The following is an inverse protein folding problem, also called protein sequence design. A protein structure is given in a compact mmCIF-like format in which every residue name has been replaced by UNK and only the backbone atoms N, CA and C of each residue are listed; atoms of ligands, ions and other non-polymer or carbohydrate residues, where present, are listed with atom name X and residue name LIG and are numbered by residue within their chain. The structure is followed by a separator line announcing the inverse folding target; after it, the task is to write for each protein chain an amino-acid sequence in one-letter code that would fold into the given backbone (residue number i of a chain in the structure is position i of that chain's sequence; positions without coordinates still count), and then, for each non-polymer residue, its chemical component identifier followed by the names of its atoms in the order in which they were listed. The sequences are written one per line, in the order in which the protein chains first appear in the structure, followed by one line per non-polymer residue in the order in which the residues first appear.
data_IF_163064293057
#
_entry.id   IF_163064293057
#
_cell.length_a   1.000
_cell.length_b   1.000
_cell.length_c   1.000
_cell.angle_alpha   90.00
_cell.angle_beta   90.00
_cell.angle_gamma   90.00
#
_symmetry.space_group_name_H-M   'P 1'
#
loop_
_entity.id
_entity.type
_entity.pdbx_description
1 polymer ?
#
# COMPACT_ATOMS: atom_id res chain seq x y z
N UNK A 1 -7.62 -37.30 -9.74
CA UNK A 1 -9.13 -37.02 -9.90
C UNK A 1 -9.12 -35.33 -9.84
N UNK A 2 -9.46 -35.02 -10.19
CA UNK A 2 -9.96 -33.51 -10.97
C UNK A 2 -10.55 -33.10 -10.14
N UNK A 3 -10.70 -31.64 -8.86
CA UNK A 3 -11.53 -31.65 -8.08
C UNK A 3 -12.49 -29.93 -8.76
N UNK A 4 -13.23 -30.84 -9.83
CA UNK A 4 -14.46 -29.65 -10.43
C UNK A 4 -14.92 -28.50 -9.74
N UNK A 5 -15.06 -29.31 -8.51
CA UNK A 5 -15.75 -28.17 -7.27
C UNK A 5 -14.83 -27.20 -6.73
N UNK A 6 -13.90 -27.59 -6.14
CA UNK A 6 -12.71 -26.61 -6.26
C UNK A 6 -12.34 -25.55 -7.30
N UNK A 7 -12.62 -25.74 -8.71
CA UNK A 7 -11.97 -25.17 -9.51
C UNK A 7 -13.35 -23.87 -9.46
N UNK A 8 -14.31 -24.20 -9.70
CA UNK A 8 -15.76 -23.59 -9.56
C UNK A 8 -15.60 -22.36 -8.43
N UNK A 9 -15.63 -22.94 -7.15
CA UNK A 9 -15.42 -21.98 -6.02
C UNK A 9 -14.22 -20.84 -6.10
N UNK A 10 -13.08 -21.74 -6.81
CA UNK A 10 -12.16 -20.37 -7.41
C UNK A 10 -12.69 -19.20 -8.51
N UNK A 11 -12.98 -19.58 -9.23
CA UNK A 11 -14.26 -18.70 -10.13
C UNK A 11 -14.91 -17.56 -9.53
N UNK A 12 -15.15 -17.98 -8.93
CA UNK A 12 -16.52 -17.19 -7.75
C UNK A 12 -15.36 -16.24 -6.66
N UNK A 13 -14.11 -16.80 -6.57
CA UNK A 13 -13.55 -16.15 -5.20
C UNK A 13 -12.57 -15.20 -5.96
N UNK A 14 -11.75 -15.75 -6.76
CA UNK A 14 -10.45 -15.65 -7.38
C UNK A 14 -10.23 -15.77 -8.75
N UNK A 15 -10.86 -15.30 -9.19
CA UNK A 15 -11.16 -14.82 -11.22
C UNK A 15 -9.47 -14.64 -11.69
N UNK A 16 -8.35 -14.44 -11.18
CA UNK A 16 -7.20 -14.24 -11.42
C UNK A 16 -6.76 -15.70 -11.57
N UNK A 17 -6.74 -16.32 -10.05
CA UNK A 17 -6.17 -17.58 -9.66
C UNK A 17 -6.69 -18.51 -10.63
N UNK A 18 -7.97 -18.13 -11.05
CA UNK A 18 -9.32 -19.46 -12.07
C UNK A 18 -8.36 -19.70 -13.46
N UNK A 19 -8.17 -18.10 -13.99
CA UNK A 19 -7.58 -17.89 -15.27
C UNK A 19 -6.16 -18.48 -15.48
N UNK A 20 -5.39 -18.09 -14.27
CA UNK A 20 -3.71 -18.73 -14.13
C UNK A 20 -4.41 -20.16 -14.07
N UNK A 21 -5.02 -21.35 -13.58
CA UNK A 21 -5.23 -22.45 -13.84
C UNK A 21 -5.65 -23.19 -15.58
N UNK A 22 -6.70 -22.45 -15.34
CA UNK A 22 -7.25 -22.46 -16.74
C UNK A 22 -5.95 -23.22 -18.01
N UNK A 23 -5.22 -21.91 -18.09
CA UNK A 23 -4.30 -21.43 -18.91
C UNK A 23 -3.28 -22.19 -18.62
N UNK A 24 -2.74 -22.72 -17.62
CA UNK A 24 -2.09 -23.65 -17.09
C UNK A 24 -2.28 -25.11 -18.00
N UNK A 25 -3.50 -25.51 -17.67
CA UNK A 25 -3.97 -27.25 -17.98
C UNK A 25 -4.29 -27.17 -19.29
N UNK A 26 -4.61 -25.91 -19.93
CA UNK A 26 -4.28 -25.81 -21.50
C UNK A 26 -3.17 -26.21 -22.37
N UNK A 27 -2.35 -25.20 -21.48
CA UNK A 27 -0.61 -25.20 -21.65
C UNK A 27 0.06 -26.60 -21.54
N UNK A 28 -0.50 -27.69 -20.21
CA UNK A 28 0.04 -28.65 -20.19
C UNK A 28 -0.52 -29.78 -21.59
N UNK A 29 -1.68 -29.52 -21.75
CA UNK A 29 -1.93 -30.07 -23.03
C UNK A 29 -1.73 -30.07 -23.99
N UNK A 30 -1.16 -29.05 -24.82
CA UNK A 30 -1.06 -28.22 -25.80
C UNK A 30 0.88 -28.47 -26.31
N UNK A 31 1.45 -27.89 -25.19
CA UNK A 31 2.59 -27.51 -25.30
C UNK A 31 3.44 -28.76 -24.91
N UNK A 32 2.69 -29.51 -23.89
CA UNK A 32 3.57 -30.74 -22.91
C UNK A 32 3.82 -30.04 -21.61
N UNK A 33 3.96 -31.13 -20.66
CA UNK A 33 4.34 -31.03 -19.18
C UNK A 33 5.14 -30.01 -18.65
N UNK A 34 6.58 -29.97 -19.47
CA UNK A 34 7.91 -29.21 -19.16
C UNK A 34 7.50 -27.62 -19.40
N UNK A 35 7.01 -27.53 -20.49
CA UNK A 35 7.01 -26.02 -21.34
C UNK A 35 5.93 -25.40 -20.60
N UNK A 36 4.50 -26.38 -19.94
CA UNK A 36 3.20 -25.88 -19.51
C UNK A 36 4.12 -25.82 -17.81
N UNK A 37 4.35 -26.71 -17.67
CA UNK A 37 4.80 -25.95 -15.92
C UNK A 37 5.68 -24.54 -15.86
N UNK A 38 6.68 -24.63 -16.94
CA UNK A 38 7.52 -23.22 -17.14
C UNK A 38 6.32 -22.05 -17.53
N UNK A 39 5.55 -22.14 -18.04
CA UNK A 39 5.21 -21.17 -18.65
C UNK A 39 3.85 -20.50 -17.52
N UNK A 40 3.65 -22.14 -15.75
CA UNK A 40 2.94 -21.63 -14.97
C UNK A 40 3.80 -20.80 -13.83
N UNK A 41 4.66 -21.22 -14.05
CA UNK A 41 5.75 -20.46 -13.17
C UNK A 41 5.90 -19.10 -13.45
N UNK A 42 6.23 -18.89 -14.66
CA UNK A 42 6.67 -17.26 -15.09
C UNK A 42 4.80 -16.90 -14.64
N UNK A 43 3.54 -17.34 -14.90
CA UNK A 43 2.78 -16.30 -14.88
C UNK A 43 1.86 -16.36 -13.65
N UNK A 44 2.24 -17.13 -12.60
CA UNK A 44 2.45 -16.83 -11.20
C UNK A 44 3.35 -15.97 -10.53
N UNK A 45 4.56 -16.11 -11.09
CA UNK A 45 5.52 -14.95 -10.84
C UNK A 45 4.98 -13.86 -10.96
N UNK A 46 4.83 -13.26 -12.29
CA UNK A 46 4.01 -12.17 -12.73
C UNK A 46 3.14 -11.80 -11.50
N UNK A 47 1.97 -12.42 -11.60
CA UNK A 47 0.94 -12.08 -10.96
C UNK A 47 1.26 -11.90 -9.10
N UNK A 48 2.15 -12.96 -8.96
CA UNK A 48 3.09 -12.01 -7.46
C UNK A 48 3.56 -11.08 -7.43
N UNK A 49 4.24 -10.50 -8.34
CA UNK A 49 4.82 -9.22 -8.50
C UNK A 49 3.86 -7.90 -8.86
N UNK A 50 2.84 -8.07 -9.49
CA UNK A 50 1.72 -7.52 -9.63
C UNK A 50 1.03 -6.88 -8.06
N UNK A 51 0.80 -8.47 -7.80
CA UNK A 51 0.13 -7.76 -5.99
C UNK A 51 0.89 -6.74 -5.37
N UNK A 52 2.81 -7.65 -5.02
CA UNK A 52 3.68 -6.79 -4.43
C UNK A 52 3.56 -5.22 -4.66
N UNK A 53 3.84 -4.97 -6.45
CA UNK A 53 3.92 -3.80 -6.55
C UNK A 53 2.57 -2.46 -6.62
N UNK A 54 1.40 -3.36 -6.21
CA UNK A 54 0.10 -2.41 -6.20
C UNK A 54 -0.51 -3.05 -5.40
N UNK A 55 0.04 -3.03 -3.63
CA UNK A 55 -0.96 -3.57 -2.57
C UNK A 55 -2.07 -2.55 -2.08
N UNK A 56 -3.23 -3.05 -1.87
CA UNK A 56 -4.33 -2.39 -1.33
C UNK A 56 -3.75 -1.25 -0.24
N UNK A 57 -4.34 0.00 -0.42
CA UNK A 57 -4.02 1.47 0.26
C UNK A 57 -5.75 1.70 0.79
N UNK A 58 -6.04 2.47 1.91
CA UNK A 58 -7.04 2.54 2.91
C UNK A 58 -6.87 4.39 3.29
N UNK A 59 -8.05 4.83 2.87
CA UNK A 59 -8.06 6.15 3.66
C UNK A 59 -8.63 5.93 4.94
N UNK A 60 -8.61 6.55 6.20
CA UNK A 60 -8.86 6.49 7.28
C UNK A 60 -9.32 8.00 7.62
N UNK A 61 -10.94 7.22 8.67
CA UNK A 61 -11.83 8.61 9.28
C UNK A 61 -11.85 8.42 10.71
N UNK A 62 -13.08 8.62 10.77
CA UNK A 62 -13.59 8.84 12.24
C UNK A 62 -15.06 8.13 12.25
N UNK A 63 -15.04 7.38 12.90
CA UNK A 63 -16.83 7.24 13.71
C UNK A 63 -17.26 7.25 14.64
N UNK A 64 -18.52 7.66 14.32
CA UNK A 64 -19.05 8.32 15.63
C UNK A 64 -19.00 7.99 17.08
N UNK A 65 -18.04 7.17 17.38
CA UNK A 65 -17.14 6.91 18.81
C UNK A 65 -15.89 7.54 18.59
N UNK A 66 -15.40 8.31 17.54
CA UNK A 66 -13.79 9.06 17.90
C UNK A 66 -13.22 7.73 17.71
N UNK A 67 -13.55 6.46 17.02
CA UNK A 67 -12.47 6.07 16.80
C UNK A 67 -12.14 5.16 15.35
N UNK A 68 -10.57 5.84 15.23
CA UNK A 68 -10.10 5.46 14.09
C UNK A 68 -10.69 4.34 12.93
N UNK A 69 -11.25 4.20 11.58
CA UNK A 69 -11.80 3.36 10.67
C UNK A 69 -11.41 3.82 9.45
N UNK A 70 -11.35 2.49 8.46
CA UNK A 70 -11.38 2.74 7.05
C UNK A 70 -12.52 3.08 6.80
N UNK A 71 -12.32 4.61 6.08
CA UNK A 71 -13.64 5.17 5.03
C UNK A 71 -14.00 4.05 3.95
N UNK A 72 -15.27 3.70 4.26
CA UNK A 72 -15.35 2.33 2.98
C UNK A 72 -17.20 2.80 2.71
N UNK A 73 -17.70 1.56 1.85
CA UNK A 73 -18.96 2.13 1.24
C UNK A 73 -20.39 2.28 2.80
N UNK A 74 -19.76 1.41 3.68
CA UNK A 74 -20.76 1.34 4.62
C UNK A 74 -21.09 3.21 5.30
N UNK A 75 -20.21 4.01 5.07
CA UNK A 75 -20.56 5.19 5.90
C UNK A 75 -20.12 4.94 7.36
N UNK A 76 -19.82 4.27 7.66
CA UNK A 76 -19.41 4.29 9.34
C UNK A 76 -18.21 5.24 9.90
N UNK A 77 -17.62 5.79 8.81
CA UNK A 77 -16.31 6.61 9.11
C UNK A 77 -16.30 8.00 8.17
N UNK A 78 -16.24 9.09 8.99
CA UNK A 78 -16.32 10.27 8.09
C UNK A 78 -14.87 10.44 7.52
N UNK A 79 -14.36 11.48 6.72
CA UNK A 79 -13.07 12.04 6.61
C UNK A 79 -12.90 13.22 7.48
N UNK A 80 -11.67 13.77 8.42
CA UNK A 80 -11.38 14.63 9.38
C UNK A 80 -11.27 15.49 8.38
N UNK A 81 -11.73 17.02 8.49
CA UNK A 81 -11.67 17.82 8.11
C UNK A 81 -10.42 18.50 8.12
N UNK A 82 -9.46 18.99 6.99
CA UNK A 82 -8.34 19.16 6.82
C UNK A 82 -6.84 18.55 7.02
N UNK A 83 -7.79 17.20 7.38
CA UNK A 83 -6.74 16.15 7.25
C UNK A 83 -7.24 14.85 6.85
N UNK A 84 -5.93 14.13 6.14
CA UNK A 84 -5.71 12.96 4.79
C UNK A 84 -5.07 12.18 5.41
N UNK A 85 -5.79 10.84 6.58
CA UNK A 85 -4.68 9.53 7.04
C UNK A 85 -5.09 8.39 6.07
N UNK A 86 -3.96 8.13 6.00
CA UNK A 86 -3.25 7.53 4.30
C UNK A 86 -2.96 6.04 5.28
N UNK A 87 -3.53 4.90 5.20
CA UNK A 87 -2.86 3.81 5.56
C UNK A 87 -2.39 2.71 3.92
N UNK A 88 -1.10 1.79 4.23
CA UNK A 88 -0.55 1.52 2.99
C UNK A 88 -0.27 0.16 4.16
N UNK A 89 -1.01 -0.91 2.89
CA UNK A 89 -1.20 -2.16 3.80
C UNK A 89 -0.27 -3.17 3.26
N UNK A 90 1.33 -2.73 2.74
CA UNK A 90 2.16 -3.53 2.54
C UNK A 90 3.47 -2.83 2.92
N UNK A 91 4.91 -3.84 3.46
CA UNK A 91 5.67 -2.87 3.91
C UNK A 91 6.25 -2.55 2.36
N UNK A 92 6.91 -0.75 2.56
CA UNK A 92 7.47 -0.06 1.64
C UNK A 92 8.67 -0.75 0.84
N UNK A 93 8.63 -1.02 -0.14
CA UNK A 93 9.65 -1.37 -1.03
C UNK A 93 10.26 -0.48 -2.53
N UNK A 94 11.20 -0.94 -2.99
CA UNK A 94 11.51 0.24 -3.63
C UNK A 94 10.33 -0.32 -5.42
N UNK A 95 9.73 -1.73 -5.16
CA UNK A 95 8.75 -2.00 -6.04
C UNK A 95 7.50 -1.25 -6.17
N UNK A 96 7.22 -1.04 -5.00
CA UNK A 96 5.76 -0.60 -4.54
C UNK A 96 5.93 1.29 -3.98
N UNK A 97 7.45 1.47 -3.89
CA UNK A 97 7.29 3.14 -3.52
C UNK A 97 6.59 4.19 -4.40
N UNK A 98 6.75 3.87 -5.66
CA UNK A 98 6.50 4.98 -6.55
C UNK A 98 4.44 4.70 -6.42
N UNK A 99 3.89 3.52 -6.81
CA UNK A 99 2.71 3.58 -6.41
C UNK A 99 2.08 4.14 -5.21
N UNK A 100 2.72 4.13 -4.12
CA UNK A 100 2.20 4.82 -2.33
C UNK A 100 2.50 6.38 -2.81
N UNK A 101 3.73 6.86 -3.36
CA UNK A 101 3.85 8.52 -3.99
C UNK A 101 2.71 8.44 -4.32
N UNK A 102 2.26 8.32 -5.34
CA UNK A 102 1.16 8.66 -6.47
C UNK A 102 -0.02 8.42 -5.90
N UNK A 103 -0.11 7.46 -5.01
CA UNK A 103 -1.61 7.13 -4.61
C UNK A 103 -1.69 8.43 -3.33
N UNK A 104 -1.06 8.32 -2.41
CA UNK A 104 -0.88 9.33 -1.61
C UNK A 104 -0.77 10.63 -1.40
N UNK A 105 -0.71 11.28 -3.09
CA UNK A 105 -0.46 12.73 -3.53
C UNK A 105 -1.71 12.66 -4.12
N UNK A 106 -2.32 11.62 -5.05
CA UNK A 106 -3.92 11.99 -5.28
C UNK A 106 -4.58 12.10 -4.88
N UNK A 107 -4.14 11.59 -2.90
CA UNK A 107 -5.31 11.46 -2.42
C UNK A 107 -5.21 13.35 -1.73
N UNK A 108 -4.60 13.79 -1.31
CA UNK A 108 -4.18 14.75 -0.79
C UNK A 108 -4.32 16.07 -2.28
N UNK A 109 -4.49 15.49 -3.15
CA UNK A 109 -4.85 16.69 -3.98
C UNK A 109 -6.50 16.53 -4.41
N UNK A 110 -7.14 15.38 -4.27
CA UNK A 110 -8.93 15.24 -4.04
C UNK A 110 -9.52 16.18 -2.32
N UNK A 111 -8.46 16.58 -1.74
CA UNK A 111 -9.15 17.12 -0.80
C UNK A 111 -8.61 18.55 -0.56
N UNK A 112 -9.37 19.86 -1.34
CA UNK A 112 -8.74 20.85 -1.55
C UNK A 112 -8.29 21.60 0.00
N UNK A 113 -8.97 21.52 1.19
CA UNK A 113 -8.62 22.07 2.30
C UNK A 113 -7.85 21.36 2.95
N UNK A 114 -7.14 20.35 2.27
CA UNK A 114 -6.08 19.33 3.11
C UNK A 114 -4.92 20.45 3.97
N UNK A 115 -4.88 20.34 4.94
CA UNK A 115 -3.51 21.08 5.56
C UNK A 115 -2.84 19.85 6.29
N UNK A 116 -3.04 18.67 6.37
CA UNK A 116 -1.97 17.71 6.98
C UNK A 116 -2.47 16.43 6.21
N UNK A 117 -1.04 15.58 6.24
CA UNK A 117 -1.11 14.40 5.95
C UNK A 117 -0.76 13.13 6.88
N UNK A 118 -1.65 12.36 7.35
CA UNK A 118 -0.84 11.57 8.28
C UNK A 118 -0.52 10.05 7.29
N UNK A 119 0.70 9.85 7.54
CA UNK A 119 0.99 7.68 6.97
C UNK A 119 0.98 7.10 8.02
N UNK A 120 -0.03 6.01 8.01
CA UNK A 120 0.46 5.08 9.30
C UNK A 120 1.16 3.80 8.86
N UNK A 121 2.40 4.02 9.80
CA UNK A 121 3.51 3.75 9.28
C UNK A 121 3.56 2.35 9.75
N UNK A 122 2.84 1.92 10.68
CA UNK A 122 2.58 0.81 11.37
C UNK A 122 2.94 -0.46 10.61
N UNK A 123 2.39 -0.67 9.62
CA UNK A 123 2.77 -1.39 8.49
C UNK A 123 3.48 -1.34 7.43
N UNK A 124 3.99 -0.24 7.27
CA UNK A 124 4.55 -0.01 5.91
C UNK A 124 6.22 -0.10 6.41
N UNK A 125 6.74 0.77 7.21
CA UNK A 125 8.06 1.02 7.79
C UNK A 125 8.52 0.06 8.23
N UNK A 126 9.05 -1.07 7.81
CA UNK A 126 9.31 -2.36 8.27
C UNK A 126 11.07 -3.08 8.07
N UNK A 127 11.38 -2.72 6.91
CA UNK A 127 12.39 -2.72 6.41
C UNK A 127 13.51 -1.51 5.72
N UNK A 128 14.71 -0.73 5.80
CA UNK A 128 15.04 0.09 5.43
C UNK A 128 15.76 -0.18 4.16
N UNK A 129 14.56 0.67 2.98
CA UNK A 129 15.21 0.96 1.74
C UNK A 129 15.53 2.57 1.01
N UNK A 130 16.72 2.49 0.61
CA UNK A 130 16.90 4.00 0.47
C UNK A 130 16.33 4.59 -0.66
N UNK A 131 15.78 3.76 -1.59
CA UNK A 131 14.38 3.99 -2.56
C UNK A 131 13.22 4.54 -1.80
N UNK A 132 12.72 3.91 -1.00
CA UNK A 132 11.55 4.28 0.44
C UNK A 132 12.32 5.59 0.70
N UNK A 133 13.23 5.87 1.35
CA UNK A 133 13.51 7.33 2.03
C UNK A 133 13.74 8.29 0.97
N UNK A 134 13.91 8.20 0.17
CA UNK A 134 14.11 9.30 -1.53
C UNK A 134 12.93 9.16 -1.78
N UNK A 135 12.14 8.70 -1.92
CA UNK A 135 10.48 9.00 -2.07
C UNK A 135 9.82 9.57 -1.00
N UNK A 136 10.15 9.05 0.41
CA UNK A 136 9.50 10.12 1.38
C UNK A 136 10.08 11.35 1.41
N UNK A 137 11.09 11.86 0.84
CA UNK A 137 11.91 12.54 1.11
C UNK A 137 11.03 13.52 -0.27
N UNK A 138 11.06 13.32 -1.19
CA UNK A 138 10.64 13.77 -2.39
C UNK A 138 8.73 13.79 -1.99
N UNK A 139 8.05 13.06 -1.52
CA UNK A 139 7.08 13.46 -1.03
C UNK A 139 6.91 14.55 0.07
N UNK A 140 7.57 15.03 1.27
CA UNK A 140 8.12 15.57 1.86
C UNK A 140 7.81 17.61 1.24
N UNK A 141 8.67 17.33 0.31
CA UNK A 141 9.05 18.41 -0.65
C UNK A 141 7.97 19.15 -1.77
N UNK A 142 7.32 18.12 -1.82
CA UNK A 142 6.01 18.01 -2.75
C UNK A 142 5.00 18.67 -2.01
N UNK A 143 4.42 18.28 -0.46
CA UNK A 143 3.59 18.65 0.04
C UNK A 143 3.64 19.72 1.01
N UNK A 144 5.15 19.93 1.30
CA UNK A 144 5.62 21.18 2.10
C UNK A 144 5.44 22.14 0.60
N UNK A 145 5.84 22.17 -0.53
CA UNK A 145 5.81 23.37 -1.09
C UNK A 145 4.37 23.55 -1.74
N UNK A 146 3.19 22.77 -0.92
CA UNK A 146 1.53 23.20 -1.23
C UNK A 146 1.28 23.68 0.32
N UNK A 147 1.89 23.56 1.61
CA UNK A 147 2.00 24.09 3.08
C UNK A 147 1.06 22.92 3.59
N UNK A 148 1.71 21.44 2.77
CA UNK A 148 0.59 20.56 3.72
C UNK A 148 2.04 19.72 4.33
N UNK A 149 1.52 19.82 5.38
CA UNK A 149 2.29 19.15 6.64
C UNK A 149 2.41 17.37 6.33
N UNK A 150 3.48 16.46 6.67
CA UNK A 150 3.36 15.19 6.47
C UNK A 150 3.44 14.71 7.88
N UNK A 151 2.89 13.74 8.47
CA UNK A 151 3.41 13.06 9.66
C UNK A 151 3.05 11.81 9.49
N UNK A 152 4.25 11.27 10.08
CA UNK A 152 4.58 9.80 10.15
C UNK A 152 3.87 9.57 11.45
N UNK A 153 3.13 8.73 11.37
CA UNK A 153 2.47 7.46 12.80
C UNK A 153 2.49 6.49 12.91
N UNK A 154 3.13 5.63 14.29
CA UNK A 154 3.51 4.71 14.56
C UNK A 154 4.40 4.59 15.50
N UNK A 155 4.64 3.30 15.71
CA UNK A 155 5.36 2.67 16.61
C UNK A 155 7.16 3.29 16.51
N UNK A 156 6.75 4.62 17.90
CA UNK A 156 7.83 5.73 17.86
C UNK A 156 9.34 5.48 17.92
N UNK A 157 9.72 4.33 18.41
CA UNK A 157 11.25 4.15 18.42
C UNK A 157 11.38 3.15 17.38
N UNK A 158 10.63 2.23 16.47
CA UNK A 158 11.58 2.36 15.09
C UNK A 158 11.03 3.49 14.01
N UNK A 159 10.03 4.25 14.10
CA UNK A 159 10.32 5.02 13.39
C UNK A 159 11.26 6.20 13.49
N UNK A 160 11.69 6.67 14.92
CA UNK A 160 12.71 7.67 14.82
C UNK A 160 14.08 6.85 14.84
N UNK A 161 14.39 5.37 14.85
CA UNK A 161 15.77 4.97 14.61
C UNK A 161 15.51 5.19 12.97
N UNK A 162 14.75 4.83 12.16
CA UNK A 162 14.52 4.76 10.40
C UNK A 162 14.83 5.96 10.38
N UNK A 163 14.08 7.51 10.74
CA UNK A 163 14.52 8.77 10.52
C UNK A 163 15.92 9.16 10.42
N UNK A 164 16.64 8.80 12.19
CA UNK A 164 18.27 9.08 12.60
C UNK A 164 18.87 8.12 11.45
N UNK A 165 18.55 6.72 11.08
CA UNK A 165 19.62 6.00 9.94
C UNK A 165 19.75 6.64 8.87
N UNK A 166 18.47 7.76 8.40
CA UNK A 166 17.74 7.94 6.90
C UNK A 166 18.17 9.67 7.01
N UNK A 167 18.97 10.02 7.64
CA UNK A 167 18.78 11.84 7.92
C UNK A 167 17.77 12.76 7.56
N UNK A 168 16.59 11.70 7.92
CA UNK A 168 15.30 12.56 7.29
C UNK A 168 15.19 13.58 9.04
N UNK A 169 15.13 14.82 9.04
CA UNK A 169 14.84 15.81 9.86
C UNK A 169 13.74 15.10 10.27
N UNK A 170 13.53 15.66 11.49
CA UNK A 170 12.10 14.91 12.45
C UNK A 170 11.55 16.59 13.42
N UNK A 171 12.20 17.74 12.79
CA UNK A 171 12.37 18.76 13.69
C UNK A 171 10.92 19.64 12.99
N UNK A 172 10.55 20.80 13.52
CA UNK A 172 9.69 21.84 13.18
C UNK A 172 10.17 21.98 11.35
N UNK A 173 9.47 21.49 10.59
CA UNK A 173 9.17 21.93 8.96
C UNK A 173 9.90 20.42 8.04
N UNK A 174 10.13 19.77 9.35
CA UNK A 174 10.09 18.26 8.86
C UNK A 174 9.28 17.71 8.76
N UNK A 175 9.56 16.06 8.83
CA UNK A 175 8.17 15.24 9.19
C UNK A 175 8.36 15.01 10.61
N UNK A 176 7.00 15.27 10.96
CA UNK A 176 7.08 14.65 12.34
C UNK A 176 5.97 13.53 13.11
N UNK A 177 6.73 13.45 13.80
CA UNK A 177 6.54 11.62 14.31
C UNK A 177 5.52 11.82 15.38
N UNK A 178 4.18 11.06 15.66
CA UNK A 178 3.60 10.51 16.58
C UNK A 178 3.87 9.03 16.46
N UNK A 179 3.35 9.15 18.08
CA UNK A 179 3.33 7.48 19.00
C UNK A 179 2.43 6.78 18.62
N UNK A 180 1.41 7.26 18.56
CA UNK A 180 -0.28 7.07 18.36
C UNK A 180 -1.29 7.59 17.34
N UNK A 181 -2.04 6.62 17.05
CA UNK A 181 -3.24 7.63 16.16
C UNK A 181 -4.40 7.13 16.85
#
# INVERSE_FOLDING_TARGET
LLDLKAIWILKTRDKDAFYLAIITFISVLVIGVIPGITLAVLLGLFQFLRIVMRPSDQLLGLDEKGTIRTIDETGKASPIPGMVIYRFNSPLTYFNAPYFKRRLLEHAEQNKDVSCVVVDAVSSFTHLDLSVMATLADIHEVLKKRGIRLVLAGRKRRLRQWCELTGISTSEGGILLRADM
#
